data_IF_756470253055
#
_entry.id   IF_756470253055
#
_cell.length_a   1.000
_cell.length_b   1.000
_cell.length_c   1.000
_cell.angle_alpha   90.00
_cell.angle_beta   90.00
_cell.angle_gamma   90.00
#
_symmetry.space_group_name_H-M   'P 1'
#
loop_
_entity.id
_entity.type
_entity.pdbx_description
1 polymer ?
#
# COMPACT_ATOMS: atom_id res chain seq x y z
N UNK A 1 -6.52 8.39 9.52
CA UNK A 1 -5.61 8.81 10.60
C UNK A 1 -5.75 9.80 11.63
N UNK A 2 -7.02 10.94 11.83
CA UNK A 2 -7.08 11.87 12.95
C UNK A 2 -8.15 10.94 13.50
N UNK A 3 -9.26 10.51 13.28
CA UNK A 3 -10.17 10.35 14.03
C UNK A 3 -9.99 8.62 14.48
N UNK A 4 -9.05 7.56 13.96
CA UNK A 4 -8.54 6.51 14.62
C UNK A 4 -7.50 6.74 15.80
N UNK A 5 -6.80 7.46 15.46
CA UNK A 5 -5.83 7.75 16.77
C UNK A 5 -6.46 8.90 18.07
N UNK A 6 -7.61 9.14 17.83
CA UNK A 6 -7.77 9.96 18.76
C UNK A 6 -9.42 8.63 19.39
N UNK A 7 -9.53 8.18 18.73
CA UNK A 7 -10.60 6.89 19.54
C UNK A 7 -10.81 5.52 19.38
N UNK A 8 -9.72 5.07 18.80
CA UNK A 8 -9.35 3.63 18.80
C UNK A 8 -8.54 3.32 20.07
N UNK A 9 -9.04 2.66 21.28
CA UNK A 9 -8.40 2.15 22.05
C UNK A 9 -7.74 0.26 21.89
N UNK A 10 -6.33 0.49 21.90
CA UNK A 10 -5.55 -0.65 21.23
C UNK A 10 -5.73 -1.28 19.81
N UNK A 11 -5.46 0.05 19.25
CA UNK A 11 -5.89 -0.45 17.36
C UNK A 11 -4.43 -1.22 16.98
N UNK A 12 -4.93 -2.56 17.06
CA UNK A 12 -2.92 -3.53 16.83
C UNK A 12 -3.20 -2.85 15.26
N UNK A 13 -3.70 -2.99 14.34
CA UNK A 13 -3.64 -2.83 12.83
C UNK A 13 -3.32 -1.27 12.62
N UNK A 14 -2.62 -0.81 13.42
CA UNK A 14 -2.15 0.60 13.22
C UNK A 14 -0.94 0.45 12.14
N UNK A 15 -0.03 -0.48 12.76
CA UNK A 15 1.06 -0.65 11.81
C UNK A 15 1.17 -0.50 10.83
N UNK A 16 0.15 -1.72 10.47
CA UNK A 16 -0.03 -2.26 8.84
C UNK A 16 -0.75 -1.31 8.24
N UNK A 17 -1.77 -0.30 8.81
CA UNK A 17 -2.14 0.90 8.13
C UNK A 17 -1.21 1.86 7.64
N UNK A 18 -0.12 2.17 8.39
CA UNK A 18 0.93 3.24 8.18
C UNK A 18 1.81 2.18 7.02
N UNK A 19 2.04 1.16 6.99
CA UNK A 19 2.80 0.36 6.28
C UNK A 19 2.18 0.39 4.80
N UNK A 20 0.73 -0.07 4.64
CA UNK A 20 -0.43 0.42 3.79
C UNK A 20 -0.13 1.81 3.11
N UNK A 21 0.05 2.85 3.70
CA UNK A 21 0.17 3.80 3.52
C UNK A 21 1.36 4.14 3.18
N UNK A 22 2.10 3.96 3.51
CA UNK A 22 3.72 4.27 2.96
C UNK A 22 3.94 3.46 1.82
N UNK A 23 3.37 2.36 1.54
CA UNK A 23 3.98 1.34 0.69
C UNK A 23 3.12 1.81 -0.58
N UNK A 24 1.95 2.64 -0.80
CA UNK A 24 1.12 3.15 -1.80
C UNK A 24 1.72 4.26 -1.99
N UNK A 25 2.09 5.18 -1.03
CA UNK A 25 3.03 6.98 -1.54
C UNK A 25 4.45 6.15 -2.13
N UNK A 26 4.71 5.42 -1.64
CA UNK A 26 6.00 5.30 -2.11
C UNK A 26 6.24 4.37 -3.64
N UNK A 27 5.29 3.29 -3.60
CA UNK A 27 5.29 3.09 -4.76
C UNK A 27 4.52 3.59 -5.88
N UNK A 28 3.83 4.84 -5.55
CA UNK A 28 3.10 5.58 -6.26
C UNK A 28 4.19 6.64 -7.07
N UNK A 29 4.77 7.22 -5.73
CA UNK A 29 5.99 8.30 -6.30
C UNK A 29 7.26 8.10 -7.04
N UNK A 30 7.62 6.11 -7.03
CA UNK A 30 8.31 5.46 -7.71
C UNK A 30 7.97 5.79 -9.12
N UNK A 31 6.33 5.28 -9.38
CA UNK A 31 6.25 4.96 -10.64
C UNK A 31 6.15 6.70 -11.35
N UNK A 32 6.06 7.73 -10.35
CA UNK A 32 6.38 9.19 -11.14
C UNK A 32 7.51 9.53 -11.19
N UNK A 33 8.68 9.12 -10.66
CA UNK A 33 9.69 9.46 -11.25
C UNK A 33 10.42 8.49 -11.65
N UNK A 34 9.72 7.62 -12.16
CA UNK A 34 10.24 6.48 -13.25
C UNK A 34 9.46 7.25 -14.72
N UNK A 35 8.33 8.06 -14.84
CA UNK A 35 8.45 8.82 -15.98
C UNK A 35 9.01 10.40 -15.88
N UNK A 36 9.05 10.94 -15.29
CA UNK A 36 10.23 12.39 -15.25
C UNK A 36 11.17 12.01 -15.09
N UNK A 37 12.02 11.23 -14.53
CA UNK A 37 13.33 10.86 -14.75
C UNK A 37 13.20 9.13 -15.42
N UNK A 38 13.51 9.62 -16.67
CA UNK A 38 14.13 8.30 -17.58
C UNK A 38 15.38 7.92 -16.89
N UNK A 39 15.20 6.80 -16.04
CA UNK A 39 15.68 6.93 -14.91
C UNK A 39 17.49 6.15 -15.12
N UNK A 40 18.36 7.16 -15.19
CA UNK A 40 19.57 7.05 -15.92
C UNK A 40 20.56 6.21 -13.98
N UNK A 41 19.31 5.21 -13.37
CA UNK A 41 20.20 4.41 -12.31
C UNK A 41 20.68 3.49 -13.36
N UNK A 42 21.84 2.55 -13.17
CA UNK A 42 22.18 1.53 -13.61
C UNK A 42 21.25 0.44 -13.80
N UNK A 43 20.84 -0.44 -14.77
CA UNK A 43 19.88 -1.85 -14.74
C UNK A 43 20.08 -2.37 -13.59
N UNK A 44 21.16 -2.98 -13.17
CA UNK A 44 21.18 -3.66 -11.40
C UNK A 44 20.30 -2.84 -11.12
N UNK A 45 20.02 -2.06 -10.42
CA UNK A 45 19.20 -1.44 -9.28
C UNK A 45 17.75 -1.46 -10.12
N UNK A 46 17.27 -1.51 -11.33
CA UNK A 46 16.06 -1.75 -11.37
C UNK A 46 15.54 -3.15 -11.26
N UNK A 47 16.45 -4.50 -11.44
CA UNK A 47 16.41 -5.25 -11.56
C UNK A 47 16.36 -6.19 -9.93
N UNK A 48 16.68 -5.35 -9.35
CA UNK A 48 16.91 -5.07 -7.59
C UNK A 48 15.53 -4.96 -7.33
N UNK A 49 14.87 -3.87 -7.35
CA UNK A 49 13.74 -3.36 -7.08
C UNK A 49 12.83 -4.11 -7.87
N UNK A 50 12.83 -4.80 -8.92
CA UNK A 50 11.58 -5.63 -9.65
C UNK A 50 11.93 -7.09 -8.77
N UNK A 51 12.86 -7.50 -8.35
CA UNK A 51 13.22 -8.49 -7.84
C UNK A 51 12.82 -8.66 -6.09
N UNK A 52 12.72 -7.00 -5.49
CA UNK A 52 12.03 -7.25 -4.32
C UNK A 52 10.52 -6.82 -4.04
N UNK A 53 10.12 -6.39 -5.06
CA UNK A 53 8.61 -5.70 -4.93
C UNK A 53 7.78 -7.46 -5.10
N UNK A 54 8.11 -8.41 -5.22
CA UNK A 54 7.86 -9.65 -5.43
C UNK A 54 7.50 -9.84 -4.11
N UNK A 55 8.35 -10.29 -3.40
CA UNK A 55 8.22 -10.60 -1.84
C UNK A 55 7.49 -9.61 -1.20
N UNK A 56 7.79 -8.40 -1.42
CA UNK A 56 7.02 -7.38 -0.74
C UNK A 56 5.19 -7.31 -0.77
N UNK A 57 4.86 -7.98 -2.31
CA UNK A 57 3.39 -7.82 -2.78
C UNK A 57 2.75 -9.02 -1.71
N UNK A 58 3.26 -10.22 -1.75
CA UNK A 58 2.96 -10.68 -0.64
C UNK A 58 3.28 -10.54 0.73
N UNK A 59 4.00 -9.96 1.14
CA UNK A 59 3.74 -9.15 2.36
C UNK A 59 2.50 -8.52 2.84
N UNK A 60 2.27 -7.67 1.86
CA UNK A 60 1.46 -7.06 2.19
C UNK A 60 0.00 -7.39 1.66
N UNK A 61 -0.01 -8.41 0.67
CA UNK A 61 -1.73 -9.49 0.53
C UNK A 61 -1.87 -10.11 1.94
N UNK A 62 -1.09 -10.74 2.37
CA UNK A 62 -0.79 -11.89 3.83
C UNK A 62 -1.34 -10.38 5.11
N UNK A 63 -0.66 -9.22 4.99
CA UNK A 63 -1.78 -8.21 6.44
C UNK A 63 -2.29 -7.64 5.81
N UNK A 64 -3.15 -7.80 4.77
CA UNK A 64 -4.53 -7.11 3.81
C UNK A 64 -5.80 -8.78 4.19
N UNK A 65 -5.39 -9.61 4.23
CA UNK A 65 -6.07 -11.34 4.45
C UNK A 65 -5.93 -10.84 5.88
N UNK A 66 -5.04 -10.98 6.60
CA UNK A 66 -5.12 -10.81 8.13
C UNK A 66 -5.81 -9.97 8.73
N UNK A 67 -6.23 -8.30 8.04
CA UNK A 67 -6.97 -7.13 8.88
C UNK A 67 -8.17 -8.04 8.19
N UNK A 68 -8.71 -8.53 6.97
CA UNK A 68 -9.94 -8.73 6.52
C UNK A 68 -10.46 -10.06 7.49
N UNK A 69 -10.20 -10.84 7.95
CA UNK A 69 -9.72 -11.90 8.59
C UNK A 69 -10.82 -11.23 9.84
N UNK A 70 -9.62 -10.76 10.58
CA UNK A 70 -10.47 -10.33 11.60
C UNK A 70 -11.29 -9.35 11.61
N UNK A 71 -11.44 -8.77 10.97
CA UNK A 71 -13.00 -7.76 11.13
C UNK A 71 -13.90 -8.75 10.26
N UNK A 72 -14.15 -9.61 9.77
CA UNK A 72 -15.03 -10.56 9.57
C UNK A 72 -15.08 -11.42 11.21
N UNK A 73 -14.46 -12.13 11.49
CA UNK A 73 -14.77 -12.60 12.90
C UNK A 73 -14.98 -11.86 13.96
N UNK A 74 -14.77 -10.95 14.33
CA UNK A 74 -14.41 -10.12 15.53
C UNK A 74 -15.44 -8.63 15.18
N UNK A 75 -15.57 -8.33 13.74
CA UNK A 75 -15.86 -7.28 13.64
C UNK A 75 -15.25 -5.68 14.40
N UNK A 76 -15.55 -4.41 14.43
CA UNK A 76 -15.37 -3.31 14.79
C UNK A 76 -15.45 -3.09 16.24
N UNK A 77 -16.24 -3.74 16.74
CA UNK A 77 -16.82 -3.69 18.21
C UNK A 77 -16.04 -3.91 19.08
N UNK A 78 -14.74 -4.83 19.26
CA UNK A 78 -13.03 -4.38 20.38
C UNK A 78 -12.37 -3.37 20.09
N UNK A 79 -12.90 -2.18 19.13
CA UNK A 79 -11.89 -1.04 19.02
C UNK A 79 -12.96 0.03 19.22
N UNK A 80 -14.59 0.39 18.78
CA UNK A 80 -15.30 0.90 18.97
C UNK A 80 -16.52 0.83 19.69
N UNK A 81 -16.77 -0.74 20.49
CA UNK A 81 -17.77 -0.26 20.96
C UNK A 81 -18.09 -0.15 22.59
N UNK A 82 -16.87 1.47 23.19
CA UNK A 82 -17.38 2.20 24.05
C UNK A 82 -17.74 3.02 23.59
N UNK A 83 -18.08 3.45 21.84
CA UNK A 83 -18.45 4.50 21.72
C UNK A 83 -19.80 4.69 21.53
N UNK A 84 -20.95 5.64 21.39
CA UNK A 84 -22.05 5.92 20.90
C UNK A 84 -22.05 5.75 19.85
N UNK A 85 -23.52 5.24 19.88
CA UNK A 85 -23.93 4.19 18.77
C UNK A 85 -23.67 5.02 17.31
N UNK A 86 -24.06 6.31 17.20
CA UNK A 86 -23.68 7.16 16.07
C UNK A 86 -22.18 7.78 15.28
N UNK A 87 -21.51 7.51 16.88
CA UNK A 87 -20.05 7.82 16.02
C UNK A 87 -19.58 6.74 15.73
N UNK A 88 -19.76 5.54 16.66
CA UNK A 88 -19.28 4.17 16.22
C UNK A 88 -19.07 3.70 14.59
N UNK A 89 -20.62 3.74 14.27
CA UNK A 89 -20.68 3.48 12.91
C UNK A 89 -20.08 4.28 11.96
N UNK A 90 -20.12 5.37 12.56
CA UNK A 90 -19.18 6.74 11.18
C UNK A 90 -17.59 5.98 11.88
N UNK A 91 -17.35 5.82 12.40
CA UNK A 91 -15.73 5.35 12.93
C UNK A 91 -15.70 4.15 12.13
N UNK A 92 -16.41 3.00 12.18
CA UNK A 92 -16.52 1.66 11.68
C UNK A 92 -16.38 2.12 10.21
N UNK A 93 -17.19 2.66 9.49
CA UNK A 93 -17.16 2.85 7.74
C UNK A 93 -15.96 3.71 7.66
N UNK A 94 -15.22 4.70 8.39
CA UNK A 94 -14.06 4.91 8.02
C UNK A 94 -12.88 4.06 7.90
N UNK A 95 -12.76 3.61 9.11
CA UNK A 95 -11.63 2.45 9.06
C UNK A 95 -11.59 1.53 7.91
N UNK A 96 -12.78 0.85 7.56
CA UNK A 96 -13.21 -0.07 6.54
C UNK A 96 -12.30 0.76 5.10
N UNK A 97 -12.84 1.97 4.68
CA UNK A 97 -12.52 2.43 3.64
C UNK A 97 -11.78 3.23 3.61
N UNK A 98 -10.91 3.47 5.00
CA UNK A 98 -9.01 3.74 4.85
C UNK A 98 -8.53 2.93 4.55
N UNK A 99 -8.64 1.47 5.11
CA UNK A 99 -7.71 0.22 5.11
C UNK A 99 -8.15 -0.41 3.98
N UNK A 100 -9.29 -0.25 3.41
CA UNK A 100 -9.34 -0.88 1.93
C UNK A 100 -8.79 0.26 0.92
N UNK A 101 -8.77 1.17 0.84
CA UNK A 101 -8.38 1.76 0.20
C UNK A 101 -6.74 2.21 -0.07
N UNK A 102 -5.97 1.96 0.89
CA UNK A 102 -4.62 2.59 0.82
C UNK A 102 -4.07 0.79 1.04
N UNK A 103 -4.77 -0.32 1.79
CA UNK A 103 -3.93 -1.78 1.48
C UNK A 103 -4.59 -2.20 0.16
N UNK A 104 -5.85 -2.11 -0.66
CA UNK A 104 -5.86 -2.95 -2.15
C UNK A 104 -5.05 -1.42 -3.21
N UNK A 105 -4.89 -0.09 -2.86
CA UNK A 105 -3.92 0.89 -3.57
C UNK A 105 -2.27 0.44 -3.29
N UNK A 106 -2.15 -0.12 -2.10
CA UNK A 106 -0.78 -0.48 -1.92
C UNK A 106 -0.42 -1.37 -2.92
N UNK A 107 -1.02 -3.07 -2.72
CA UNK A 107 -1.06 -4.35 -3.44
C UNK A 107 -0.82 -3.91 -5.11
N UNK A 108 -1.59 -2.88 -5.42
CA UNK A 108 -2.09 -2.89 -6.93
C UNK A 108 -0.96 -1.79 -7.32
N UNK A 109 -0.64 -1.26 -6.90
CA UNK A 109 0.73 -0.52 -6.76
C UNK A 109 2.27 -1.32 -6.95
N UNK A 110 2.06 -1.86 -5.67
CA UNK A 110 3.39 -2.87 -5.71
C UNK A 110 3.49 -3.75 -6.92
N UNK A 111 2.05 -4.65 -7.36
CA UNK A 111 2.56 -4.83 -8.27
C UNK A 111 2.54 -4.30 -9.61
N UNK A 112 1.92 -3.27 -9.74
CA UNK A 112 1.49 -2.70 -11.41
C UNK A 112 3.38 -1.89 -11.40
N UNK A 113 3.87 -1.46 -10.14
CA UNK A 113 5.55 -0.65 -10.52
C UNK A 113 6.82 -1.48 -11.17
N UNK A 114 6.61 -2.70 -11.15
CA UNK A 114 7.90 -3.78 -11.86
C UNK A 114 7.38 -4.09 -13.19
N UNK A 115 6.04 -4.17 -13.64
CA UNK A 115 5.49 -3.75 -14.79
C UNK A 115 5.54 -2.71 -15.69
N UNK A 116 5.67 -1.30 -15.06
CA UNK A 116 6.07 0.07 -15.28
C UNK A 116 8.05 0.21 -15.55
N UNK A 117 8.58 -0.41 -14.76
CA UNK A 117 9.87 -0.36 -14.72
C UNK A 117 10.47 -0.82 -15.77
N UNK A 118 9.81 -2.58 -16.51
CA UNK A 118 10.17 -3.15 -17.47
C UNK A 118 9.83 -2.59 -18.75
N UNK A 119 8.26 -2.20 -18.43
CA UNK A 119 8.62 -1.01 -20.23
C UNK A 119 9.21 0.19 -20.28
N UNK A 120 9.57 1.01 -19.10
CA UNK A 120 10.62 2.07 -18.93
C UNK A 120 12.10 1.78 -19.49
N UNK A 121 12.51 0.35 -19.06
CA UNK A 121 14.11 -0.01 -19.85
C UNK A 121 13.62 -0.10 -21.43
N UNK A 122 12.60 -0.94 -21.56
CA UNK A 122 11.91 -1.60 -22.96
C UNK A 122 11.91 0.05 -23.90
N UNK A 123 11.51 0.80 -23.29
CA UNK A 123 11.12 2.44 -24.09
C UNK A 123 13.11 2.79 -24.05
N UNK A 124 13.62 2.78 -23.15
CA UNK A 124 14.85 3.38 -23.39
C UNK A 124 15.63 2.79 -24.24
N UNK A 125 15.84 1.64 -24.20
CA UNK A 125 16.40 0.66 -25.07
C UNK A 125 16.07 0.91 -27.06
N UNK A 126 14.79 0.73 -26.83
CA UNK A 126 14.19 1.29 -28.36
C UNK A 126 14.67 2.89 -28.89
N UNK A 127 14.60 3.81 -28.22
CA UNK A 127 14.96 5.41 -28.86
C UNK A 127 16.60 5.31 -28.63
N UNK A 128 17.27 4.25 -28.80
CA UNK A 128 18.83 4.58 -28.98
C UNK A 128 19.84 5.25 -28.34
N UNK A 129 19.55 5.35 -27.60
CA UNK A 129 20.71 5.96 -26.51
C UNK A 129 21.31 4.64 -25.51
N UNK A 130 22.30 4.16 -26.57
CA UNK A 130 23.32 3.18 -25.94
C UNK A 130 23.86 3.88 -24.70
N UNK A 131 24.22 2.85 -23.57
CA UNK A 131 24.76 2.95 -22.41
C UNK A 131 26.47 3.33 -22.11
#
# INVERSE_FOLDING_TARGET
MIPIFLHAQHFIFLIDNIVFIVAFLTYTRLMFFVSSSILSLHPGVKLFFVATALPFTFILINRFNNFRLFIDNYGTAPFFGHLEDAVQVSNDVYLKNEMTLFGVGAIVASIVFPIFLVISIWLYKNRGRHI
#
